data_IF_024315288465
#
_entry.id   IF_024315288465
#
_cell.length_a   1.000
_cell.length_b   1.000
_cell.length_c   1.000
_cell.angle_alpha   90.00
_cell.angle_beta   90.00
_cell.angle_gamma   90.00
#
_symmetry.space_group_name_H-M   'P 1'
#
loop_
_entity.id
_entity.type
_entity.pdbx_description
1 polymer ?
#
# COMPACT_ATOMS: atom_id res chain seq x y z
N UNK A 1 -8.31 -23.76 20.04
CA UNK A 1 -7.02 -22.50 20.69
C UNK A 1 -7.30 -21.55 19.75
N UNK A 2 -7.45 -20.38 20.50
CA UNK A 2 -7.84 -19.56 20.15
C UNK A 2 -6.30 -19.04 19.99
N UNK A 3 -5.94 -18.31 19.09
CA UNK A 3 -4.32 -17.95 18.90
C UNK A 3 -3.90 -16.48 20.12
N UNK A 4 -2.99 -16.60 20.66
CA UNK A 4 -2.39 -15.74 21.72
C UNK A 4 -2.44 -13.99 21.64
N UNK A 5 -2.96 -14.19 19.77
CA UNK A 5 -3.16 -12.75 19.57
C UNK A 5 -4.40 -12.70 19.89
N UNK A 6 -5.13 -13.70 19.56
CA UNK A 6 -6.80 -13.50 19.70
C UNK A 6 -7.49 -13.13 20.76
N UNK A 7 -6.24 -13.72 21.87
CA UNK A 7 -6.64 -14.09 23.88
C UNK A 7 -6.30 -12.34 23.88
N UNK A 8 -5.20 -11.90 23.89
CA UNK A 8 -5.05 -10.24 23.96
C UNK A 8 -5.56 -9.14 23.37
N UNK A 9 -6.53 -9.39 22.27
CA UNK A 9 -7.62 -8.64 21.86
C UNK A 9 -8.92 -8.74 22.84
N UNK A 10 -9.54 -9.74 23.09
CA UNK A 10 -10.33 -10.20 23.98
C UNK A 10 -10.21 -9.74 25.44
N UNK A 11 -8.84 -9.44 25.45
CA UNK A 11 -8.59 -9.46 27.35
C UNK A 11 -8.40 -7.42 27.44
N UNK A 12 -8.46 -6.85 25.98
CA UNK A 12 -8.57 -5.38 26.19
C UNK A 12 -7.15 -5.06 26.23
N UNK A 13 -6.10 -5.65 25.89
CA UNK A 13 -4.33 -5.21 26.01
C UNK A 13 -4.57 -5.07 24.65
N UNK A 14 -4.16 -3.90 24.13
CA UNK A 14 -3.46 -2.79 23.15
C UNK A 14 -2.49 -3.91 22.47
N UNK A 15 -2.55 -4.20 21.09
CA UNK A 15 -1.41 -4.86 20.58
C UNK A 15 -0.70 -3.59 20.06
N UNK A 16 0.28 -3.60 20.57
CA UNK A 16 1.34 -2.46 20.74
C UNK A 16 2.43 -2.75 20.27
N UNK A 17 2.01 -2.18 18.54
CA UNK A 17 3.02 -2.32 17.38
C UNK A 17 4.52 -1.96 17.17
N UNK A 18 5.67 -1.96 17.71
CA UNK A 18 6.60 -0.59 17.91
C UNK A 18 6.47 -0.15 16.53
N UNK A 19 6.74 1.25 16.44
CA UNK A 19 6.91 1.93 15.67
C UNK A 19 7.98 1.62 14.14
N UNK A 20 8.76 1.11 14.97
CA UNK A 20 10.42 0.86 13.50
C UNK A 20 9.49 -0.32 13.02
N UNK A 21 8.38 -1.51 13.35
CA UNK A 21 7.85 -2.12 12.28
C UNK A 21 6.97 -1.59 11.37
N UNK A 22 6.04 -0.46 12.12
CA UNK A 22 5.41 0.17 10.91
C UNK A 22 6.66 1.09 9.40
N UNK A 23 7.31 1.46 9.97
CA UNK A 23 8.36 2.27 9.02
C UNK A 23 8.89 1.14 8.42
N UNK A 24 9.50 0.04 8.63
CA UNK A 24 10.10 -1.76 7.91
C UNK A 24 8.92 -1.96 6.99
N UNK A 25 8.02 -1.62 7.23
CA UNK A 25 6.40 -2.32 6.34
C UNK A 25 6.26 -1.43 5.32
N UNK A 26 6.28 0.32 6.01
CA UNK A 26 6.30 1.51 4.83
C UNK A 26 7.21 1.05 3.55
N UNK A 27 8.64 0.87 3.81
CA UNK A 27 9.72 0.73 2.80
C UNK A 27 9.18 -0.59 2.51
N UNK A 28 8.95 -1.92 3.02
CA UNK A 28 8.59 -3.13 2.40
C UNK A 28 7.47 -2.47 1.08
N UNK A 29 6.50 -1.96 1.63
CA UNK A 29 5.59 -1.76 0.85
C UNK A 29 6.11 -0.73 -0.50
N UNK A 30 7.21 0.10 -0.41
CA UNK A 30 6.80 1.38 -1.26
C UNK A 30 8.13 0.11 -2.62
N UNK A 31 8.62 -0.95 -1.86
CA UNK A 31 9.77 -1.32 -2.77
C UNK A 31 9.06 -2.41 -3.65
N UNK A 32 7.44 -3.21 -3.14
CA UNK A 32 6.67 -3.69 -4.25
C UNK A 32 6.29 -3.21 -4.65
N UNK A 33 5.59 -2.17 -4.67
CA UNK A 33 5.08 -0.94 -5.70
C UNK A 33 5.78 -0.24 -6.36
N UNK A 34 6.82 0.16 -5.98
CA UNK A 34 8.22 -0.41 -7.19
C UNK A 34 8.43 -1.17 -8.35
N UNK A 35 8.74 -2.26 -7.95
CA UNK A 35 8.75 -3.72 -8.56
C UNK A 35 7.59 -3.86 -9.68
N UNK A 36 6.45 -4.05 -8.86
CA UNK A 36 4.93 -3.86 -9.39
C UNK A 36 5.10 -2.99 -10.58
N UNK A 37 5.55 -1.61 -10.16
CA UNK A 37 5.16 -0.34 -11.22
C UNK A 37 6.53 -0.81 -12.68
N UNK A 38 7.10 -1.32 -12.12
CA UNK A 38 8.06 -1.14 -13.18
C UNK A 38 8.12 -2.65 -14.18
N UNK A 39 7.05 -3.81 -13.67
CA UNK A 39 6.97 -4.71 -13.88
C UNK A 39 5.51 -4.29 -14.95
N UNK A 40 4.50 -3.68 -14.69
CA UNK A 40 3.38 -3.39 -15.44
C UNK A 40 4.13 -1.96 -16.50
N UNK A 41 4.81 -1.41 -16.38
CA UNK A 41 5.25 -0.09 -17.21
C UNK A 41 5.72 -1.14 -18.31
N UNK A 42 7.11 -1.93 -17.99
CA UNK A 42 7.39 -2.68 -19.37
C UNK A 42 6.44 -3.84 -19.80
N UNK A 43 5.55 -4.00 -19.43
CA UNK A 43 4.31 -4.65 -20.02
C UNK A 43 3.66 -3.46 -21.12
N UNK A 44 3.23 -2.61 -20.23
CA UNK A 44 2.59 -0.65 -21.17
C UNK A 44 3.07 -0.77 -21.82
N UNK A 45 4.96 -0.59 -22.35
CA UNK A 45 5.73 0.00 -23.22
C UNK A 45 5.76 -0.97 -24.30
N UNK A 46 5.82 -2.11 -24.15
CA UNK A 46 5.66 -3.34 -24.98
C UNK A 46 4.69 -3.37 -25.60
N UNK A 47 3.55 -3.21 -25.63
CA UNK A 47 2.34 -3.05 -25.68
C UNK A 47 1.54 -4.31 -25.78
N UNK A 48 1.95 -5.11 -24.31
CA UNK A 48 1.36 -6.22 -23.99
C UNK A 48 0.88 -6.54 -22.90
N UNK A 49 -0.05 -7.39 -22.70
CA UNK A 49 -1.40 -7.19 -21.15
C UNK A 49 -0.40 -8.22 -20.23
N UNK A 50 -0.68 -7.59 -19.00
CA UNK A 50 -0.87 -7.86 -17.94
C UNK A 50 -0.53 -9.62 -17.53
N UNK A 51 0.51 -9.98 -17.27
CA UNK A 51 0.67 -11.52 -17.30
C UNK A 51 0.22 -11.98 -15.38
N UNK A 52 0.25 -13.13 -15.37
CA UNK A 52 0.09 -14.08 -14.14
C UNK A 52 0.92 -13.09 -13.16
N UNK A 53 2.24 -13.35 -13.43
CA UNK A 53 3.50 -12.96 -12.81
C UNK A 53 3.53 -11.59 -12.42
N UNK A 54 3.50 -10.40 -13.19
CA UNK A 54 3.39 -9.24 -13.42
C UNK A 54 2.04 -9.08 -11.95
N UNK A 55 0.36 -9.97 -12.21
CA UNK A 55 -0.37 -9.58 -11.86
C UNK A 55 0.21 -10.12 -9.87
N UNK A 56 1.04 -11.27 -10.09
CA UNK A 56 1.07 -11.57 -8.53
C UNK A 56 1.76 -10.80 -7.65
N UNK A 57 3.30 -9.45 -8.18
CA UNK A 57 3.94 -8.93 -7.55
C UNK A 57 3.01 -7.75 -7.31
N UNK A 58 1.71 -6.91 -8.29
CA UNK A 58 0.86 -6.18 -8.35
C UNK A 58 0.24 -6.54 -6.86
N UNK A 59 -0.60 -7.54 -6.78
CA UNK A 59 -1.15 -8.09 -5.32
C UNK A 59 -0.25 -8.09 -4.56
N UNK A 60 1.10 -8.62 -4.22
CA UNK A 60 1.76 -8.76 -3.29
C UNK A 60 1.78 -7.71 -2.78
N UNK A 61 1.73 -5.94 -3.56
CA UNK A 61 1.96 -4.74 -3.34
C UNK A 61 0.70 -4.13 -2.29
N UNK A 62 -0.14 -4.31 -3.15
CA UNK A 62 -1.29 -4.28 -2.19
C UNK A 62 -1.92 -4.66 -0.99
N UNK A 63 -1.21 -5.96 -0.86
CA UNK A 63 -1.27 -6.75 0.30
C UNK A 63 -0.49 -6.18 1.51
N UNK A 64 0.93 -5.57 0.65
CA UNK A 64 1.90 -4.71 1.48
C UNK A 64 1.09 -3.79 2.15
N UNK A 65 0.70 -2.89 1.38
CA UNK A 65 -0.07 -1.38 1.48
C UNK A 65 -1.05 -1.74 2.53
N UNK A 66 -1.88 -2.73 2.45
CA UNK A 66 -2.96 -2.64 3.11
C UNK A 66 -2.42 -3.32 4.34
N UNK A 67 -1.62 -4.09 4.72
CA UNK A 67 -0.97 -3.92 6.10
C UNK A 67 -0.56 -3.28 6.91
N UNK A 68 0.16 -2.06 6.22
CA UNK A 68 1.31 -1.08 6.31
C UNK A 68 -0.08 -0.26 7.06
N UNK A 69 -1.16 0.25 6.33
CA UNK A 69 -2.19 0.59 6.47
C UNK A 69 -3.23 0.76 7.69
N UNK A 70 -3.24 -0.85 8.03
CA UNK A 70 -3.42 -1.23 8.77
C UNK A 70 -3.28 -1.08 10.72
N UNK A 71 -1.74 -1.27 10.21
CA UNK A 71 -0.08 -0.80 11.73
C UNK A 71 -0.92 0.63 11.72
N UNK A 72 -1.09 1.54 10.35
CA UNK A 72 -0.74 2.62 11.04
C UNK A 72 -2.15 3.08 11.40
N UNK A 73 -3.38 2.68 11.31
CA UNK A 73 -4.42 2.40 11.94
C UNK A 73 -4.10 2.50 13.20
N UNK A 74 -3.74 1.56 13.51
CA UNK A 74 -3.13 0.96 15.10
C UNK A 74 -2.39 1.67 16.00
N UNK A 75 -1.57 2.43 15.54
CA UNK A 75 -0.58 3.01 16.26
C UNK A 75 -1.38 4.76 16.31
N UNK A 76 -2.66 4.88 15.75
CA UNK A 76 -3.38 5.69 15.64
C UNK A 76 -4.27 5.88 16.94
N UNK A 77 -4.31 4.41 16.90
CA UNK A 77 -5.27 4.52 18.24
C UNK A 77 -4.47 3.95 20.01
N UNK A 78 -2.92 4.47 19.94
CA UNK A 78 -2.52 4.59 20.79
C UNK A 78 -1.90 6.54 21.08
N UNK A 79 -2.52 7.18 20.73
CA UNK A 79 -2.31 8.80 21.06
C UNK A 79 -1.31 9.34 19.88
N UNK A 80 -0.81 8.83 19.03
CA UNK A 80 0.25 9.46 18.19
C UNK A 80 -0.40 10.53 17.83
N UNK A 81 -0.08 11.87 17.74
CA UNK A 81 -0.64 13.37 17.20
C UNK A 81 -0.76 13.39 15.82
N UNK A 82 -1.84 14.56 15.67
CA UNK A 82 -3.07 14.61 14.30
C UNK A 82 -2.58 15.31 13.15
N UNK A 83 -1.72 16.06 13.36
CA UNK A 83 -1.21 17.11 12.40
C UNK A 83 -1.04 16.72 10.99
N UNK A 84 -0.27 15.80 11.01
CA UNK A 84 0.00 15.48 9.82
C UNK A 84 -0.46 13.79 9.47
N UNK A 85 -1.42 13.38 10.36
CA UNK A 85 -1.77 12.03 9.84
C UNK A 85 -2.94 11.82 8.89
N UNK A 86 -3.82 13.02 8.47
CA UNK A 86 -5.19 12.77 7.85
C UNK A 86 -4.45 13.20 6.36
N UNK A 87 -3.72 14.22 6.07
CA UNK A 87 -2.75 13.25 5.22
C UNK A 87 -1.80 12.20 4.48
N UNK A 88 -1.19 11.80 5.68
CA UNK A 88 -0.78 10.56 5.42
C UNK A 88 -1.51 9.28 5.18
N UNK A 89 -2.29 9.07 6.46
CA UNK A 89 -3.78 8.54 6.08
C UNK A 89 -4.59 8.13 4.44
N UNK A 90 -4.69 9.57 4.35
CA UNK A 90 -5.53 9.45 3.02
C UNK A 90 -4.55 9.47 1.79
N UNK A 91 -3.35 9.49 1.61
CA UNK A 91 -2.45 9.15 0.89
C UNK A 91 -2.28 7.88 0.89
N UNK A 92 -2.39 7.30 2.36
CA UNK A 92 -1.71 6.02 2.05
C UNK A 92 -2.92 4.84 1.55
N UNK A 93 -4.20 5.29 1.86
CA UNK A 93 -5.47 4.84 1.24
C UNK A 93 -5.51 5.15 0.05
N UNK A 94 -5.01 5.64 -0.57
CA UNK A 94 -5.72 6.12 -2.15
C UNK A 94 -5.16 4.45 -3.04
N UNK A 95 -3.79 4.04 -2.49
CA UNK A 95 -3.63 3.22 -3.72
C UNK A 95 -4.30 2.21 -3.80
N UNK A 96 -4.63 1.76 -2.46
CA UNK A 96 -5.64 0.49 -2.46
C UNK A 96 -7.15 0.72 -2.80
N UNK A 97 -7.45 1.94 -2.82
CA UNK A 97 -8.80 2.61 -3.37
C UNK A 97 -8.65 2.26 -4.68
N UNK A 98 -7.72 2.94 -5.49
CA UNK A 98 -7.60 2.80 -7.01
C UNK A 98 -7.36 1.51 -7.40
N UNK A 99 -6.85 0.43 -6.58
CA UNK A 99 -6.77 -0.75 -7.25
C UNK A 99 -7.77 -1.51 -6.89
N UNK A 100 -8.89 -1.45 -5.96
CA UNK A 100 -10.07 -1.74 -6.43
C UNK A 100 -11.08 -1.24 -6.86
N UNK A 101 -10.85 -0.03 -7.20
CA UNK A 101 -11.80 0.71 -8.02
C UNK A 101 -11.57 -0.09 -9.42
N UNK A 102 -10.35 0.14 -9.44
CA UNK A 102 -9.76 -0.40 -11.33
C UNK A 102 -8.97 -1.18 -11.43
N UNK A 103 -8.43 -2.25 -10.43
CA UNK A 103 -7.90 -3.36 -10.62
C UNK A 103 -8.65 -4.43 -11.65
N UNK A 104 -10.09 -4.57 -10.90
CA UNK A 104 -10.98 -5.21 -12.36
C UNK A 104 -11.18 -5.30 -13.31
N UNK A 105 -10.41 -3.77 -13.92
CA UNK A 105 -9.87 -3.48 -15.56
C UNK A 105 -8.80 -3.82 -15.75
N UNK A 106 -7.86 -4.22 -15.13
CA UNK A 106 -6.73 -4.64 -14.66
C UNK A 106 -6.29 -6.20 -15.40
N UNK A 107 -7.35 -6.72 -14.93
CA UNK A 107 -7.60 -8.36 -15.13
C UNK A 107 -8.02 -9.12 -16.88
N UNK A 108 -8.35 -8.15 -17.69
CA UNK A 108 -8.76 -7.83 -18.90
C UNK A 108 -7.65 -8.00 -20.00
N UNK A 109 -7.04 -9.21 -20.14
CA UNK A 109 -5.68 -9.55 -21.25
C UNK A 109 -6.01 -8.38 -22.48
N UNK A 110 -5.35 -7.18 -22.49
CA UNK A 110 -5.75 -6.42 -23.61
C UNK A 110 -4.78 -5.48 -23.06
N UNK A 111 -3.82 -4.53 -24.53
CA UNK A 111 -2.82 -3.12 -24.23
C UNK A 111 -3.42 -2.34 -23.43
N UNK A 112 -4.75 -1.45 -24.01
CA UNK A 112 -5.22 -1.00 -23.18
C UNK A 112 -5.33 -0.85 -21.92
N UNK A 113 -5.80 -1.86 -21.03
CA UNK A 113 -5.79 -2.87 -19.98
C UNK A 113 -4.06 -1.98 -19.03
N UNK A 114 -2.81 -3.00 -19.62
CA UNK A 114 -1.53 -2.56 -19.19
C UNK A 114 -1.12 -1.58 -18.76
N UNK A 115 -1.65 -0.35 -20.00
CA UNK A 115 -1.06 1.29 -20.09
C UNK A 115 -2.21 2.07 -18.99
N UNK A 116 -3.04 1.45 -18.62
CA UNK A 116 -4.10 1.87 -17.36
C UNK A 116 -3.56 1.52 -16.34
N UNK A 117 -3.34 0.49 -15.92
CA UNK A 117 -2.66 -0.23 -14.86
C UNK A 117 -1.29 0.52 -14.62
N UNK A 118 -0.57 0.59 -15.27
CA UNK A 118 0.44 1.43 -15.32
C UNK A 118 0.64 2.96 -14.60
N UNK A 119 -0.41 3.66 -15.17
CA UNK A 119 -0.92 4.70 -14.17
C UNK A 119 -1.41 4.87 -13.10
N UNK A 120 -2.06 3.87 -12.76
CA UNK A 120 -2.76 3.19 -11.46
C UNK A 120 -1.51 3.37 -10.62
N UNK A 121 -0.43 2.59 -11.01
CA UNK A 121 0.56 1.83 -10.16
C UNK A 121 1.65 3.38 -10.11
N UNK A 122 1.81 3.91 -10.65
CA UNK A 122 2.92 5.13 -10.83
C UNK A 122 1.91 6.06 -9.47
N UNK A 123 0.79 6.55 -9.68
CA UNK A 123 0.31 7.14 -8.96
C UNK A 123 -0.22 6.80 -7.53
N UNK A 124 -0.11 5.47 -7.38
CA UNK A 124 0.04 4.88 -6.21
C UNK A 124 1.27 4.99 -5.49
N UNK A 125 2.19 4.55 -6.25
CA UNK A 125 3.88 4.65 -5.76
C UNK A 125 4.03 6.41 -5.37
N UNK A 126 3.64 7.26 -6.45
CA UNK A 126 3.67 8.48 -5.80
C UNK A 126 3.40 9.07 -4.02
N UNK A 127 1.98 8.66 -4.23
CA UNK A 127 1.43 9.25 -3.30
C UNK A 127 1.68 7.80 -1.98
N UNK A 128 1.81 6.85 -1.89
CA UNK A 128 2.45 6.05 -0.78
C UNK A 128 3.88 6.55 -0.55
N UNK A 129 4.52 7.20 -1.21
CA UNK A 129 6.42 7.74 -1.27
C UNK A 129 5.71 9.19 -0.57
N UNK A 130 4.75 9.87 -0.88
CA UNK A 130 4.76 11.11 -0.21
C UNK A 130 4.05 10.74 1.55
N UNK A 131 3.12 9.78 1.42
CA UNK A 131 2.55 9.75 2.88
C UNK A 131 3.60 8.35 3.98
N UNK A 132 4.42 8.05 3.31
CA UNK A 132 6.02 7.58 4.02
C UNK A 132 6.77 8.80 4.00
N UNK A 133 7.05 9.76 3.42
CA UNK A 133 7.95 10.47 3.60
C UNK A 133 7.07 11.74 4.83
N UNK A 134 5.99 12.05 4.92
CA UNK A 134 5.60 12.73 5.67
C UNK A 134 5.25 12.02 7.11
N UNK A 135 5.63 10.29 7.44
CA UNK A 135 5.29 9.30 8.26
C UNK A 135 6.87 9.48 8.72
N UNK A 136 7.98 10.07 8.21
CA UNK A 136 9.34 10.05 8.47
C UNK A 136 9.13 11.59 9.26
N UNK A 137 8.22 12.48 9.04
CA UNK A 137 8.46 13.82 9.21
C UNK A 137 9.03 15.10 8.32
N UNK A 138 9.13 14.51 7.08
CA UNK A 138 9.05 15.36 5.70
C UNK A 138 7.89 16.30 5.81
N UNK A 139 8.05 18.12 5.81
CA UNK A 139 7.11 18.58 5.65
C UNK A 139 7.02 18.81 4.35
N UNK A 140 6.13 18.43 4.27
CA UNK A 140 5.01 18.72 2.46
C UNK A 140 4.24 20.28 2.26
N UNK A 141 5.07 21.08 2.63
CA UNK A 141 4.33 22.22 2.39
C UNK A 141 4.03 23.15 3.74
#
# INVERSE_FOLDING_TARGET
>A
MTSVLAQSWLDGESLTIPLPAHHAIGAISLVLLLVATALVGARAANADYVDGWTMFWVGLAQISVAANIVIGLLLLNDGRTLDQLVPHMLLGLAPLMLFVVFGWRATRKSVGSSRYLFLIMVLSLVTTGLSFAIGEGIKIF
#
